data_IF_478921722034
#
_entry.id   IF_478921722034
#
_cell.length_a   1.000
_cell.length_b   1.000
_cell.length_c   1.000
_cell.angle_alpha   90.00
_cell.angle_beta   90.00
_cell.angle_gamma   90.00
#
_symmetry.space_group_name_H-M   'P 1'
#
loop_
_entity.id
_entity.type
_entity.pdbx_description
1 polymer ?
#
# COMPACT_ATOMS: atom_id res chain seq x y z
N UNK A 1 24.98 -22.71 -35.50
CA UNK A 1 23.82 -22.31 -34.92
C UNK A 1 24.43 -22.16 -33.27
N UNK A 2 24.73 -20.92 -32.86
CA UNK A 2 24.95 -20.87 -31.57
C UNK A 2 24.65 -19.47 -30.90
N UNK A 3 24.01 -18.44 -31.84
CA UNK A 3 23.69 -17.36 -31.22
C UNK A 3 22.52 -16.79 -30.94
N UNK A 4 21.70 -17.90 -31.15
CA UNK A 4 20.06 -17.56 -31.05
C UNK A 4 19.35 -17.63 -29.76
N UNK A 5 19.93 -18.07 -29.00
CA UNK A 5 19.49 -18.38 -27.63
C UNK A 5 19.31 -17.37 -26.24
N UNK A 6 20.43 -16.39 -27.08
CA UNK A 6 21.00 -15.23 -25.91
C UNK A 6 20.10 -14.47 -26.19
N UNK A 7 18.74 -14.41 -27.08
CA UNK A 7 18.29 -12.66 -27.16
C UNK A 7 16.42 -13.26 -26.37
N UNK A 8 16.02 -13.82 -25.99
CA UNK A 8 14.56 -14.01 -25.24
C UNK A 8 14.56 -14.06 -23.95
N UNK A 9 15.85 -13.84 -23.15
CA UNK A 9 15.96 -14.13 -21.66
C UNK A 9 16.11 -12.63 -21.34
N UNK A 10 15.98 -11.73 -22.06
CA UNK A 10 16.30 -10.03 -21.91
C UNK A 10 14.36 -9.71 -21.83
N UNK A 11 13.57 -9.85 -22.84
CA UNK A 11 12.43 -9.57 -22.41
C UNK A 11 11.19 -9.67 -21.55
N UNK A 12 11.28 -10.48 -20.78
CA UNK A 12 10.64 -10.78 -19.56
C UNK A 12 11.01 -10.32 -18.58
N UNK A 13 11.94 -9.54 -18.29
CA UNK A 13 11.94 -8.95 -16.74
C UNK A 13 11.43 -7.40 -16.89
N UNK A 14 10.67 -6.67 -17.76
CA UNK A 14 10.22 -5.57 -17.88
C UNK A 14 8.65 -5.00 -17.63
N UNK A 15 7.89 -6.37 -17.57
CA UNK A 15 6.65 -6.73 -16.67
C UNK A 15 6.64 -6.53 -15.34
N UNK A 16 7.84 -6.69 -14.36
CA UNK A 16 7.44 -6.76 -13.11
C UNK A 16 7.70 -5.68 -12.04
N UNK A 17 8.21 -4.91 -12.97
CA UNK A 17 9.04 -3.40 -12.35
C UNK A 17 7.61 -2.33 -11.96
N UNK A 18 6.55 -2.58 -12.40
CA UNK A 18 5.42 -1.34 -12.28
C UNK A 18 4.80 -2.05 -10.90
N UNK A 19 4.53 -3.57 -10.66
CA UNK A 19 3.78 -3.81 -9.20
C UNK A 19 4.50 -3.19 -8.17
N UNK A 20 5.90 -3.67 -8.38
CA UNK A 20 6.66 -3.54 -7.24
C UNK A 20 7.28 -1.94 -6.88
N UNK A 21 6.89 -1.15 -7.54
CA UNK A 21 6.98 0.34 -7.02
C UNK A 21 5.78 0.83 -6.35
N UNK A 22 4.60 0.68 -6.59
CA UNK A 22 3.28 0.95 -5.85
C UNK A 22 3.14 -0.03 -4.42
N UNK A 23 3.39 -1.19 -4.72
CA UNK A 23 3.17 -1.71 -3.20
C UNK A 23 4.37 -1.39 -1.99
N UNK A 24 5.83 -0.61 -3.07
CA UNK A 24 7.04 -0.15 -2.24
C UNK A 24 6.35 1.22 -1.95
N UNK A 25 5.77 2.21 -2.37
CA UNK A 25 4.96 3.61 -2.11
C UNK A 25 4.11 3.32 -1.02
N UNK A 26 3.49 2.05 -1.29
CA UNK A 26 2.20 1.89 0.04
C UNK A 26 2.68 1.55 1.32
N UNK A 27 3.62 0.76 0.89
CA UNK A 27 4.62 1.00 2.63
C UNK A 27 5.20 1.75 2.92
N UNK A 28 5.32 3.02 2.35
CA UNK A 28 6.21 4.07 2.93
C UNK A 28 4.93 5.09 2.92
N UNK A 29 3.57 4.74 2.69
CA UNK A 29 2.60 5.92 2.99
C UNK A 29 2.60 5.07 4.41
N UNK A 30 1.98 3.93 4.71
CA UNK A 30 1.42 3.32 5.83
C UNK A 30 3.01 4.29 7.00
N UNK A 31 4.08 3.55 6.55
CA UNK A 31 4.85 3.98 8.06
C UNK A 31 4.98 5.34 8.18
N UNK A 32 5.07 6.45 7.17
CA UNK A 32 4.76 7.74 7.63
C UNK A 32 3.43 7.87 8.00
N UNK A 33 2.80 7.09 7.96
CA UNK A 33 1.09 7.63 8.66
C UNK A 33 0.99 7.19 9.78
N UNK A 34 1.74 5.75 10.00
CA UNK A 34 1.53 5.56 11.40
C UNK A 34 2.48 5.38 12.06
N UNK A 35 4.06 5.24 11.92
CA UNK A 35 4.98 5.02 12.65
C UNK A 35 5.64 6.48 12.82
N UNK A 36 5.75 7.31 11.72
CA UNK A 36 6.38 8.83 11.91
C UNK A 36 5.15 9.72 12.42
N UNK A 37 3.99 9.21 11.50
CA UNK A 37 2.67 10.35 11.73
C UNK A 37 3.66 11.81 11.24
N UNK A 38 3.92 11.67 10.18
CA UNK A 38 4.25 12.55 9.07
C UNK A 38 3.13 13.22 8.04
N UNK A 39 2.37 13.49 8.44
CA UNK A 39 1.35 14.10 7.63
C UNK A 39 0.96 14.66 6.36
N UNK A 40 2.45 15.58 6.20
CA UNK A 40 2.46 16.54 5.28
C UNK A 40 2.90 15.45 4.27
N UNK A 41 4.09 14.51 4.60
CA UNK A 41 4.62 13.83 3.72
C UNK A 41 3.97 11.92 3.62
N UNK A 42 2.73 11.93 4.24
CA UNK A 42 1.50 11.12 3.53
C UNK A 42 0.79 11.76 2.70
N UNK A 43 0.36 13.24 2.58
CA UNK A 43 -0.17 14.45 1.51
C UNK A 43 0.67 13.82 0.05
N UNK A 44 1.48 13.60 0.03
CA UNK A 44 2.39 13.26 -1.27
C UNK A 44 2.16 12.56 -2.10
N UNK A 45 1.97 11.66 -1.39
CA UNK A 45 1.56 10.24 -2.26
C UNK A 45 0.33 10.37 -2.90
N UNK A 46 -0.50 11.45 -2.71
CA UNK A 46 -2.07 11.18 -2.76
C UNK A 46 -2.35 12.02 -4.48
N UNK A 47 -3.04 11.64 -5.05
CA UNK A 47 -3.46 12.09 -6.18
C UNK A 47 -4.19 13.39 -5.70
N UNK A 48 -3.90 14.34 -6.92
CA UNK A 48 -4.63 16.24 -6.11
C UNK A 48 -6.34 16.38 -6.13
N UNK A 49 -6.74 15.36 -6.03
CA UNK A 49 -8.22 15.16 -6.18
C UNK A 49 -8.28 14.26 -4.43
N UNK A 50 -7.90 13.49 -4.12
CA UNK A 50 -7.66 12.79 -2.87
C UNK A 50 -7.01 13.93 -1.76
N UNK A 51 -5.83 14.81 -2.08
CA UNK A 51 -5.17 15.58 -1.10
C UNK A 51 -6.37 16.87 -0.86
N UNK A 52 -7.56 16.75 -1.76
CA UNK A 52 -8.62 18.00 -1.20
C UNK A 52 -9.18 17.15 0.06
N UNK A 53 -9.62 16.07 -0.35
CA UNK A 53 -10.84 15.36 0.55
C UNK A 53 -9.98 14.75 2.02
N UNK A 54 -8.87 14.69 1.50
CA UNK A 54 -7.28 14.05 2.81
C UNK A 54 -6.51 15.09 2.85
N UNK A 55 -6.73 15.67 3.53
CA UNK A 55 -5.90 17.01 3.98
C UNK A 55 -4.91 16.56 5.48
N UNK A 56 -3.65 17.16 5.65
CA UNK A 56 -2.80 16.78 6.89
C UNK A 56 -3.65 16.78 7.91
N UNK A 57 -5.03 17.92 8.17
CA UNK A 57 -5.64 17.79 9.27
C UNK A 57 -6.45 17.04 9.41
N UNK A 58 -7.06 16.42 8.10
CA UNK A 58 -7.60 15.26 8.06
C UNK A 58 -7.13 13.91 8.69
N UNK A 59 -6.35 13.71 7.96
CA UNK A 59 -5.02 12.64 8.51
C UNK A 59 -4.98 12.37 10.00
N UNK A 60 -4.67 13.79 10.68
CA UNK A 60 -4.52 13.75 12.03
C UNK A 60 -5.23 13.13 13.19
N UNK A 61 -6.47 12.97 12.30
CA UNK A 61 -8.03 12.49 13.20
C UNK A 61 -7.57 11.24 13.43
N UNK A 62 -6.94 10.51 12.59
CA UNK A 62 -6.36 9.19 12.81
C UNK A 62 -5.67 8.68 14.04
N UNK A 63 -4.85 9.86 14.44
CA UNK A 63 -4.46 9.77 16.46
C UNK A 63 -5.58 9.10 17.08
N UNK A 64 -6.74 9.14 17.23
CA UNK A 64 -8.33 8.58 18.21
C UNK A 64 -7.96 7.54 17.72
N UNK A 65 -8.02 7.16 16.29
CA UNK A 65 -8.15 5.52 16.37
C UNK A 65 -6.86 5.02 16.44
N UNK A 66 -5.28 5.57 16.57
CA UNK A 66 -4.65 5.01 16.59
C UNK A 66 -4.41 4.46 18.33
N UNK A 67 -4.73 5.71 19.41
CA UNK A 67 -5.35 5.00 20.81
C UNK A 67 -6.06 4.29 20.99
N UNK A 68 -6.80 3.54 20.31
CA UNK A 68 -7.74 2.68 20.19
C UNK A 68 -6.90 1.23 20.19
N UNK A 69 -6.19 1.40 18.76
CA UNK A 69 -5.50 0.18 18.29
C UNK A 69 -4.00 0.01 19.11
N UNK A 70 -3.66 1.18 19.51
CA UNK A 70 -2.33 0.83 20.29
C UNK A 70 -1.14 1.32 19.01
N UNK A 71 -0.17 0.88 19.41
CA UNK A 71 1.23 0.99 19.10
C UNK A 71 1.21 0.38 17.41
N UNK A 72 1.77 0.83 16.26
CA UNK A 72 1.93 0.14 15.21
C UNK A 72 3.27 -0.86 14.75
N UNK A 73 3.04 -1.92 14.79
CA UNK A 73 4.26 -3.01 14.99
C UNK A 73 4.35 -3.72 13.52
N UNK A 74 3.60 -2.90 12.25
CA UNK A 74 3.99 -3.29 11.17
C UNK A 74 3.59 -3.98 9.80
N UNK A 75 3.83 -4.24 8.90
CA UNK A 75 2.79 -4.55 7.72
C UNK A 75 2.85 -6.34 7.94
N UNK A 76 2.01 -7.69 7.93
CA UNK A 76 2.20 -8.47 8.22
C UNK A 76 1.60 -9.60 7.01
N UNK A 77 0.96 -8.49 6.20
CA UNK A 77 0.66 -9.61 4.53
C UNK A 77 0.67 -8.24 4.14
N UNK A 78 0.87 -9.03 2.09
CA UNK A 78 0.17 -7.71 1.55
C UNK A 78 -0.14 -8.77 0.37
N UNK A 79 -1.53 -8.48 -0.34
CA UNK A 79 -2.13 -8.57 -1.18
C UNK A 79 -2.72 -7.61 -2.20
N UNK A 80 -2.46 -7.93 -3.84
CA UNK A 80 -3.09 -7.35 -4.80
C UNK A 80 -4.29 -7.48 -5.35
N UNK A 81 -5.47 -7.33 -5.26
CA UNK A 81 -6.78 -7.85 -6.32
C UNK A 81 -6.69 -7.65 -7.81
N UNK A 82 -7.33 -8.32 -8.23
CA UNK A 82 -7.57 -8.15 -10.03
C UNK A 82 -7.97 -6.74 -10.06
N UNK A 83 -8.43 -6.05 -9.71
CA UNK A 83 -8.93 -4.61 -9.77
C UNK A 83 -7.81 -3.59 -9.80
N UNK A 84 -6.38 -4.58 -8.94
CA UNK A 84 -5.23 -3.66 -8.98
C UNK A 84 -5.05 -3.13 -7.20
N UNK A 85 -6.33 -3.41 -6.59
CA UNK A 85 -6.39 -2.99 -5.26
C UNK A 85 -5.69 -3.44 -4.40
N UNK A 86 -4.55 -2.74 -3.32
CA UNK A 86 -3.93 -2.96 -2.32
C UNK A 86 -4.33 -2.99 -1.23
N UNK A 87 -4.11 -4.46 -0.56
CA UNK A 87 -4.37 -4.71 1.00
C UNK A 87 -2.96 -4.97 1.92
N UNK A 88 -2.75 -3.81 2.26
CA UNK A 88 -1.76 -4.02 3.14
C UNK A 88 -2.44 -4.77 4.79
N UNK A 89 -2.31 -5.97 5.57
CA UNK A 89 -3.15 -6.15 6.61
C UNK A 89 -1.35 -5.70 7.32
N UNK A 90 -2.03 -4.64 8.38
CA UNK A 90 -1.26 -4.02 9.51
C UNK A 90 -1.77 -4.21 10.78
N UNK A 91 0.01 -4.77 11.73
CA UNK A 91 -0.63 -5.10 12.81
C UNK A 91 -0.23 -3.63 13.98
N UNK A 92 -1.51 -3.69 14.70
CA UNK A 92 -1.15 -2.99 15.54
C UNK A 92 -1.19 -3.60 16.89
N UNK A 93 -1.12 -3.21 18.32
CA UNK A 93 -0.96 -3.82 19.65
C UNK A 93 -2.22 -4.45 19.71
N UNK A 94 -3.21 -3.78 19.74
CA UNK A 94 -4.20 -3.90 20.05
C UNK A 94 -5.21 -4.95 19.23
N UNK A 95 -5.09 -4.75 17.90
CA UNK A 95 -5.56 -5.44 16.62
C UNK A 95 -4.74 -5.08 15.27
N UNK A 96 -4.94 -6.09 14.66
CA UNK A 96 -4.37 -6.06 13.22
C UNK A 96 -5.79 -5.07 12.50
N UNK A 97 -5.21 -4.35 11.55
CA UNK A 97 -6.44 -4.15 10.54
C UNK A 97 -6.01 -3.89 9.18
N UNK A 98 -6.96 -3.97 8.26
CA UNK A 98 -6.44 -4.14 6.65
C UNK A 98 -6.61 -2.36 6.04
N UNK A 99 -5.46 -2.41 5.77
CA UNK A 99 -4.91 -0.85 5.16
C UNK A 99 -5.57 -0.69 3.74
N UNK A 100 -6.13 -0.70 3.11
CA UNK A 100 -6.97 -0.66 1.59
C UNK A 100 -6.26 0.20 0.39
N UNK A 101 -5.96 0.17 -0.01
CA UNK A 101 -4.87 1.53 -1.47
C UNK A 101 -5.43 1.20 -2.65
N UNK A 102 -6.00 2.46 -3.58
CA UNK A 102 -6.21 2.00 -4.80
C UNK A 102 -4.97 3.12 -5.27
N UNK A 103 -4.50 3.12 -6.22
CA UNK A 103 -3.60 3.54 -7.04
C UNK A 103 -3.54 3.97 -8.57
N UNK A 104 -3.36 5.26 -9.02
CA UNK A 104 -3.54 5.84 -10.19
C UNK A 104 -2.58 5.29 -11.51
N UNK A 105 -2.42 5.30 -12.79
CA UNK A 105 -1.42 5.16 -13.66
C UNK A 105 0.35 5.90 -13.16
N UNK A 106 -0.23 6.80 -12.57
CA UNK A 106 1.13 7.91 -12.18
C UNK A 106 1.45 7.56 -11.06
N UNK A 107 1.20 6.15 -10.11
CA UNK A 107 2.05 6.04 -8.96
C UNK A 107 1.18 6.75 -7.79
N UNK A 108 0.16 7.74 -7.86
CA UNK A 108 -0.39 8.40 -6.80
C UNK A 108 -1.58 7.39 -6.35
N UNK A 109 -1.95 7.84 -4.55
CA UNK A 109 -3.34 7.46 -4.10
C UNK A 109 -4.02 7.64 -4.27
N UNK A 110 -5.20 7.13 -5.10
CA UNK A 110 -6.71 7.60 -5.54
C UNK A 110 -7.61 7.31 -4.60
N UNK A 111 -7.19 6.29 -3.36
CA UNK A 111 -8.01 6.17 -2.28
C UNK A 111 -7.46 4.82 -0.89
N UNK A 112 -7.68 5.80 -0.08
CA UNK A 112 -7.18 4.84 1.32
C UNK A 112 -8.37 4.81 1.87
N UNK A 113 -8.27 3.12 2.19
CA UNK A 113 -9.22 3.33 3.72
C UNK A 113 -8.75 2.33 4.79
N UNK A 114 -9.33 1.85 5.60
CA UNK A 114 -8.99 1.12 7.01
C UNK A 114 -10.18 0.15 7.35
N UNK A 115 -10.15 -1.03 7.59
CA UNK A 115 -11.32 -1.87 7.82
C UNK A 115 -10.48 -2.80 8.73
N UNK A 116 -11.47 -3.37 9.94
CA UNK A 116 -11.29 -4.26 10.44
C UNK A 116 -11.73 -5.90 10.38
N UNK A 117 -11.99 -5.84 9.13
CA UNK A 117 -12.78 -6.83 8.81
C UNK A 117 -11.71 -7.33 7.61
N UNK A 118 -11.04 -8.60 7.83
CA UNK A 118 -9.31 -8.89 7.01
C UNK A 118 -9.79 -9.66 5.59
N UNK A 119 -9.47 -9.25 4.63
CA UNK A 119 -10.08 -10.02 3.44
C UNK A 119 -8.99 -11.06 3.19
N UNK A 120 -9.57 -12.36 3.47
CA UNK A 120 -8.87 -13.75 3.09
C UNK A 120 -8.49 -13.60 1.26
N UNK A 121 -6.93 -13.91 1.23
CA UNK A 121 -6.89 -14.32 -0.08
C UNK A 121 -6.53 -15.41 -0.03
N UNK A 122 -7.24 -16.56 -1.19
CA UNK A 122 -6.74 -17.38 -1.53
C UNK A 122 -5.14 -17.83 -1.86
N UNK A 123 -4.62 -18.62 -0.82
CA UNK A 123 -3.10 -19.00 -0.50
C UNK A 123 -3.02 -19.73 -2.20
N UNK A 124 -2.33 -19.32 -2.59
CA UNK A 124 -1.88 -20.14 -4.12
C UNK A 124 -0.88 -20.84 -3.53
N UNK A 125 -1.69 -22.41 -3.48
CA UNK A 125 -1.03 -23.54 -2.71
C UNK A 125 0.27 -23.88 -3.77
N UNK A 126 1.20 -23.55 -3.56
CA UNK A 126 2.29 -23.32 -4.14
C UNK A 126 2.15 -25.60 -5.13
#
# INVERSE_FOLDING_TARGET
MRHLLVFVFVTMFSAFGFAQSQQALGRECIYNLYQKKDYNKVTTYFSDNLKKDLTASKLSQTDLLLQKLGDYKGIIEINKDEKGIYYYYVRFENQPMDVIMKFDDKNKITGLTMSSVHKEFKSAKK
#
